data_IF_037487958490
#
_entry.id   IF_037487958490
#
_cell.length_a   1.000
_cell.length_b   1.000
_cell.length_c   1.000
_cell.angle_alpha   90.00
_cell.angle_beta   90.00
_cell.angle_gamma   90.00
#
_symmetry.space_group_name_H-M   'P 1'
#
loop_
_entity.id
_entity.type
_entity.pdbx_description
1 polymer ?
#
# COMPACT_ATOMS: atom_id res chain seq x y z
N UNK A 1 -14.87 -0.47 -32.03
CA UNK A 1 -14.91 -0.40 -30.55
C UNK A 1 -15.40 -2.02 -29.79
N UNK A 2 -15.30 -3.14 -29.44
CA UNK A 2 -15.54 -4.06 -28.91
C UNK A 2 -15.99 -3.75 -27.89
N UNK A 3 -17.48 -4.10 -27.19
CA UNK A 3 -17.74 -3.54 -26.31
C UNK A 3 -17.80 -4.32 -25.28
N UNK A 4 -16.95 -3.89 -23.90
CA UNK A 4 -17.00 -4.51 -22.91
C UNK A 4 -17.58 -5.35 -22.29
N UNK A 5 -17.53 -6.74 -21.91
CA UNK A 5 -18.45 -7.68 -20.96
C UNK A 5 -19.04 -7.19 -20.34
N UNK A 6 -20.37 -7.87 -20.21
CA UNK A 6 -21.08 -7.92 -18.94
C UNK A 6 -20.31 -7.55 -17.09
N UNK A 7 -20.63 -6.99 -16.41
CA UNK A 7 -19.85 -6.62 -15.38
C UNK A 7 -18.71 -6.00 -14.87
N UNK A 8 -18.01 -5.38 -16.24
CA UNK A 8 -16.94 -5.02 -16.46
C UNK A 8 -16.12 -3.78 -15.35
N UNK A 9 -17.37 -3.14 -15.11
CA UNK A 9 -17.62 -1.96 -13.76
C UNK A 9 -16.92 -2.30 -12.45
N UNK A 10 -17.73 -3.53 -12.24
CA UNK A 10 -17.78 -4.32 -10.75
C UNK A 10 -16.28 -5.28 -10.52
N UNK A 11 -15.76 -5.73 -11.53
CA UNK A 11 -14.64 -6.59 -12.24
C UNK A 11 -13.46 -5.28 -11.60
N UNK A 12 -13.80 -4.39 -12.58
CA UNK A 12 -12.41 -3.05 -12.55
C UNK A 12 -12.59 -2.27 -11.09
N UNK A 13 -13.71 -2.28 -10.38
CA UNK A 13 -13.81 -1.42 -8.86
C UNK A 13 -13.27 -2.41 -7.89
N UNK A 14 -13.18 -3.75 -8.14
CA UNK A 14 -12.79 -4.90 -7.41
C UNK A 14 -11.48 -4.90 -8.03
N UNK A 15 -10.57 -5.26 -8.84
CA UNK A 15 -9.61 -5.16 -8.99
C UNK A 15 -8.44 -3.74 -8.76
N UNK A 16 -9.15 -2.97 -9.31
CA UNK A 16 -8.41 -1.26 -9.11
C UNK A 16 -8.23 -1.27 -6.97
N UNK A 17 -8.72 -1.71 -6.32
CA UNK A 17 -8.18 -2.11 -5.02
C UNK A 17 -7.40 -3.49 -4.50
N UNK A 18 -6.56 -3.37 -5.40
CA UNK A 18 -5.46 -4.34 -5.82
C UNK A 18 -5.78 -6.10 -4.93
N UNK A 19 -7.28 -6.31 -5.34
CA UNK A 19 -7.90 -7.62 -4.68
C UNK A 19 -7.68 -8.20 -6.42
N UNK A 20 -7.15 -9.72 -5.74
CA UNK A 20 -7.21 -10.80 -6.85
C UNK A 20 -8.74 -11.27 -7.01
N UNK A 21 -8.58 -11.95 -8.43
CA UNK A 21 -10.28 -12.61 -8.65
C UNK A 21 -9.43 -14.38 -9.47
N UNK A 22 -9.76 -15.13 -8.47
CA UNK A 22 -9.20 -16.39 -7.67
C UNK A 22 -10.66 -17.50 -8.71
N UNK A 23 -9.64 -18.47 -9.07
CA UNK A 23 -10.68 -19.24 -9.78
C UNK A 23 -11.33 -20.42 -8.70
N UNK A 24 -10.50 -20.50 -7.39
CA UNK A 24 -10.32 -21.34 -6.08
C UNK A 24 -11.14 -20.72 -5.37
N UNK A 25 -11.98 -19.31 -5.41
CA UNK A 25 -12.32 -18.54 -4.15
C UNK A 25 -13.79 -19.20 -3.54
N UNK A 26 -14.15 -19.23 -2.33
CA UNK A 26 -15.43 -19.71 -2.02
C UNK A 26 -16.41 -18.72 -2.51
N UNK A 27 -16.17 -17.66 -3.03
CA UNK A 27 -17.37 -16.43 -3.27
C UNK A 27 -17.67 -17.22 -4.93
N UNK A 28 -19.14 -17.50 -5.13
CA UNK A 28 -19.99 -17.66 -6.20
C UNK A 28 -19.56 -16.79 -7.57
N UNK A 29 -19.76 -15.33 -7.00
CA UNK A 29 -19.44 -14.01 -7.47
C UNK A 29 -18.05 -13.80 -8.42
N UNK A 30 -16.79 -14.20 -6.89
CA UNK A 30 -15.66 -14.53 -7.83
C UNK A 30 -15.29 -15.28 -8.77
N UNK A 31 -15.64 -16.06 -8.65
CA UNK A 31 -15.54 -18.01 -9.55
C UNK A 31 -16.30 -17.08 -11.04
N UNK A 32 -17.16 -16.55 -11.03
CA UNK A 32 -18.27 -16.05 -11.95
C UNK A 32 -17.54 -14.79 -13.14
N UNK A 33 -17.00 -14.05 -12.39
CA UNK A 33 -16.67 -12.77 -12.68
C UNK A 33 -14.78 -13.70 -13.35
N UNK A 34 -14.18 -14.60 -12.65
CA UNK A 34 -13.56 -15.26 -13.51
C UNK A 34 -13.57 -16.10 -14.36
N UNK A 35 -14.44 -16.73 -14.80
CA UNK A 35 -15.14 -17.36 -16.17
C UNK A 35 -15.43 -16.64 -16.78
N UNK A 36 -15.66 -15.14 -16.74
CA UNK A 36 -15.82 -14.09 -17.61
C UNK A 36 -14.48 -14.03 -18.19
N UNK A 37 -13.85 -13.55 -16.89
CA UNK A 37 -12.18 -12.97 -17.51
C UNK A 37 -11.89 -14.14 -18.44
N UNK A 38 -11.75 -15.19 -18.13
CA UNK A 38 -11.09 -16.39 -18.47
C UNK A 38 -11.56 -16.52 -20.34
N UNK A 39 -12.59 -16.29 -20.38
CA UNK A 39 -13.25 -16.25 -22.02
C UNK A 39 -12.22 -15.65 -22.44
N UNK A 40 -11.50 -16.11 -23.53
CA UNK A 40 -10.40 -15.49 -24.63
C UNK A 40 -11.06 -14.26 -25.31
N UNK A 41 -11.95 -14.38 -25.72
CA UNK A 41 -12.51 -13.15 -26.18
C UNK A 41 -12.81 -12.10 -25.28
N UNK A 42 -13.24 -12.39 -24.52
CA UNK A 42 -13.52 -11.16 -22.68
C UNK A 42 -11.97 -10.74 -22.51
N UNK A 43 -10.64 -11.41 -22.52
CA UNK A 43 -9.68 -11.44 -21.60
C UNK A 43 -9.11 -10.57 -22.64
N UNK A 44 -8.83 -10.51 -24.31
CA UNK A 44 -8.29 -9.75 -25.07
C UNK A 44 -9.30 -7.93 -24.61
N UNK A 45 -10.57 -7.87 -25.02
CA UNK A 45 -11.46 -6.75 -24.50
C UNK A 45 -11.17 -6.34 -23.37
N UNK A 46 -10.56 -6.81 -22.52
CA UNK A 46 -10.51 -6.07 -21.12
C UNK A 46 -9.28 -5.63 -21.02
N UNK A 47 -8.21 -6.69 -21.49
CA UNK A 47 -6.73 -5.84 -21.96
C UNK A 47 -6.73 -4.52 -22.39
N UNK A 48 -7.29 -4.84 -23.45
CA UNK A 48 -7.22 -3.29 -24.14
C UNK A 48 -8.03 -1.87 -23.72
N UNK A 49 -9.28 -2.36 -22.96
CA UNK A 49 -9.78 -1.76 -22.04
C UNK A 49 -9.17 -1.00 -20.60
N UNK A 50 -8.44 -2.07 -20.11
CA UNK A 50 -7.42 -1.45 -19.19
C UNK A 50 -6.51 -0.89 -19.33
N UNK A 51 -5.84 -1.12 -20.57
CA UNK A 51 -4.61 -0.23 -21.39
C UNK A 51 -4.82 1.66 -21.70
N UNK A 52 -5.94 1.38 -21.45
CA UNK A 52 -6.61 2.80 -21.92
C UNK A 52 -6.60 3.83 -20.53
N UNK A 53 -6.66 2.90 -19.77
CA UNK A 53 -6.39 3.46 -18.05
C UNK A 53 -5.09 3.33 -17.55
N UNK A 54 -4.11 3.05 -18.30
CA UNK A 54 -2.76 2.84 -18.01
C UNK A 54 -2.73 1.34 -16.93
N UNK A 55 -3.23 0.61 -16.94
CA UNK A 55 -3.37 -0.52 -15.87
C UNK A 55 -3.16 -1.50 -17.17
N UNK A 56 -2.49 -2.80 -16.43
CA UNK A 56 -2.52 -4.25 -16.90
C UNK A 56 -3.27 -4.92 -16.39
N UNK A 57 -3.94 -6.06 -17.09
CA UNK A 57 -4.34 -6.87 -16.44
C UNK A 57 -3.46 -8.19 -16.40
N UNK A 58 -3.00 -8.63 -15.73
CA UNK A 58 -2.52 -9.84 -15.69
C UNK A 58 -2.74 -11.39 -15.24
N UNK A 59 -2.57 -12.30 -15.86
CA UNK A 59 -2.83 -13.44 -15.63
C UNK A 59 -2.04 -14.40 -14.63
N UNK A 60 -2.02 -14.71 -13.29
CA UNK A 60 -1.71 -15.81 -12.50
C UNK A 60 -1.85 -17.11 -12.14
N UNK A 61 -1.50 -17.87 -11.62
CA UNK A 61 -1.79 -19.21 -11.59
C UNK A 61 -3.24 -19.44 -10.58
N UNK A 62 -4.07 -19.27 -11.93
CA UNK A 62 -5.42 -19.63 -11.67
C UNK A 62 -6.35 -18.61 -10.92
N UNK A 63 -5.44 -17.04 -11.18
CA UNK A 63 -6.08 -15.71 -10.61
C UNK A 63 -5.92 -14.80 -11.96
N UNK A 64 -6.40 -13.47 -11.38
CA UNK A 64 -6.32 -12.22 -12.33
C UNK A 64 -6.05 -10.95 -11.37
N UNK A 65 -5.58 -10.28 -11.80
CA UNK A 65 -4.90 -8.72 -11.09
C UNK A 65 -4.75 -8.05 -12.03
N UNK A 66 -4.95 -6.02 -11.57
CA UNK A 66 -4.40 -5.46 -12.00
C UNK A 66 -2.87 -4.81 -11.33
N UNK A 67 -2.43 -4.74 -12.21
CA UNK A 67 -0.65 -3.84 -12.60
C UNK A 67 -0.65 -2.62 -13.26
N UNK A 68 0.03 -1.91 -12.23
CA UNK A 68 0.30 -0.56 -13.07
C UNK A 68 2.30 -0.08 -14.21
N UNK A 69 2.43 -0.26 -14.76
CA UNK A 69 3.64 -0.29 -14.78
C UNK A 69 4.11 1.64 -14.25
N UNK A 70 5.00 1.66 -13.08
CA UNK A 70 5.25 2.28 -12.27
C UNK A 70 6.76 3.37 -12.74
N UNK A 71 7.03 4.12 -12.94
CA UNK A 71 8.27 4.96 -12.79
C UNK A 71 9.15 4.32 -11.91
N UNK A 72 10.62 4.14 -11.93
CA UNK A 72 10.83 3.67 -11.20
C UNK A 72 11.44 4.66 -9.96
N UNK A 73 11.65 6.03 -10.50
CA UNK A 73 11.11 6.94 -8.77
C UNK A 73 10.16 6.70 -8.08
N UNK A 74 8.63 5.96 -8.50
CA UNK A 74 7.44 5.58 -7.85
C UNK A 74 7.81 4.68 -7.13
N UNK A 75 8.88 3.37 -7.68
CA UNK A 75 8.76 2.25 -7.38
C UNK A 75 9.91 2.60 -5.72
N UNK A 76 10.33 3.45 -6.00
CA UNK A 76 11.84 4.37 -4.95
C UNK A 76 11.36 4.37 -3.90
N UNK A 77 10.43 5.63 -4.12
CA UNK A 77 9.33 6.36 -3.38
C UNK A 77 8.65 5.41 -2.50
N UNK A 78 8.14 4.35 -3.10
CA UNK A 78 7.14 3.29 -2.32
C UNK A 78 8.29 2.71 -1.30
N UNK A 79 9.09 2.24 -1.45
CA UNK A 79 10.42 1.30 -1.31
C UNK A 79 10.48 2.35 0.16
N UNK A 80 11.02 3.37 0.05
CA UNK A 80 11.37 3.78 0.91
C UNK A 80 10.48 4.49 2.29
N UNK A 81 8.78 4.43 1.97
CA UNK A 81 7.85 4.46 3.03
C UNK A 81 7.76 3.23 3.20
N UNK A 82 7.98 2.17 3.10
CA UNK A 82 7.89 0.76 3.57
C UNK A 82 8.68 0.54 4.40
N UNK A 83 10.10 1.00 4.24
CA UNK A 83 11.21 1.30 5.25
C UNK A 83 10.60 1.64 6.64
N UNK A 84 10.30 3.35 6.29
CA UNK A 84 9.72 4.07 7.52
C UNK A 84 8.55 3.05 8.64
N UNK A 85 7.77 2.21 7.50
CA UNK A 85 6.80 1.25 7.89
C UNK A 85 7.28 0.08 9.06
N UNK A 86 8.39 -0.22 8.29
CA UNK A 86 9.19 -1.54 8.88
C UNK A 86 9.96 -1.09 10.15
N UNK A 87 10.23 0.34 10.16
CA UNK A 87 11.33 0.77 11.77
C UNK A 87 9.95 1.00 12.65
N UNK A 88 8.72 1.80 12.42
CA UNK A 88 7.64 1.79 13.20
C UNK A 88 7.15 0.41 13.92
N UNK A 89 7.14 -0.55 13.12
CA UNK A 89 6.70 -1.39 13.87
C UNK A 89 7.68 -2.15 14.28
N UNK A 90 8.92 -2.58 14.27
CA UNK A 90 9.98 -2.62 15.05
C UNK A 90 10.19 -1.85 16.17
N UNK A 91 9.97 -0.38 16.15
CA UNK A 91 9.50 0.24 17.38
C UNK A 91 8.98 -0.82 18.58
N UNK A 92 7.49 -0.68 17.60
CA UNK A 92 6.29 -1.13 18.71
C UNK A 92 6.68 -2.35 19.13
N UNK A 93 7.08 -3.76 18.07
CA UNK A 93 7.43 -4.80 18.81
C UNK A 93 8.65 -4.52 19.93
N UNK A 94 9.78 -3.83 19.87
CA UNK A 94 10.60 -3.36 20.50
C UNK A 94 9.94 -2.80 22.14
N UNK A 95 9.04 -1.87 22.18
CA UNK A 95 7.99 -1.48 23.11
C UNK A 95 7.43 -2.30 23.59
N UNK A 96 6.68 -3.56 23.26
CA UNK A 96 5.57 -4.21 23.75
C UNK A 96 6.53 -5.13 24.26
N UNK A 97 8.07 -5.87 23.88
CA UNK A 97 8.57 -6.82 24.85
C UNK A 97 9.04 -6.28 26.22
N UNK A 98 9.49 -4.44 25.61
CA UNK A 98 10.27 -4.11 26.97
C UNK A 98 9.13 -3.58 28.31
N UNK A 99 7.66 -3.32 27.58
CA UNK A 99 6.34 -2.77 28.67
C UNK A 99 6.21 -4.12 28.81
N UNK A 100 6.61 -5.29 28.67
CA UNK A 100 6.07 -6.51 28.68
C UNK A 100 4.24 -6.28 28.37
N UNK A 101 4.25 -6.15 27.34
CA UNK A 101 2.62 -5.28 26.98
C UNK A 101 2.29 -5.92 25.25
N UNK A 102 1.17 -6.87 25.69
CA UNK A 102 0.74 -7.91 24.52
C UNK A 102 0.01 -6.90 23.75
N UNK A 103 0.28 -6.96 22.42
CA UNK A 103 -0.40 -6.14 21.60
C UNK A 103 -1.98 -7.01 21.39
N UNK A 104 -2.87 -6.82 21.29
CA UNK A 104 -4.61 -7.30 21.73
C UNK A 104 -5.55 -6.25 21.21
N UNK A 105 -6.46 -6.43 20.77
CA UNK A 105 -7.46 -5.63 20.69
C UNK A 105 -8.15 -4.59 22.31
N UNK A 106 -8.09 -3.68 21.81
CA UNK A 106 -8.22 -2.83 23.19
C UNK A 106 -7.03 -2.09 23.09
N UNK A 107 -5.72 -2.28 23.11
CA UNK A 107 -4.52 -1.85 23.53
C UNK A 107 -4.38 -0.64 23.55
N UNK A 108 -4.44 0.14 24.38
CA UNK A 108 -4.12 1.94 24.49
C UNK A 108 -2.76 2.39 24.83
N UNK A 109 -2.24 3.41 23.69
CA UNK A 109 -0.69 3.26 24.27
C UNK A 109 -0.57 5.23 24.76
N UNK A 110 -0.03 5.26 25.59
CA UNK A 110 -0.02 6.61 26.02
C UNK A 110 1.15 7.27 25.83
N UNK A 111 1.41 8.57 25.27
CA UNK A 111 2.60 9.25 25.06
C UNK A 111 3.78 8.78 26.28
N UNK A 112 3.21 8.92 27.87
CA UNK A 112 3.66 9.51 28.65
C UNK A 112 4.61 7.84 29.39
N UNK A 113 4.15 7.17 29.26
CA UNK A 113 3.91 5.47 28.88
C UNK A 113 5.58 5.21 28.24
N UNK A 114 4.98 5.58 26.63
CA UNK A 114 6.17 5.52 25.77
C UNK A 114 7.21 6.26 25.81
N UNK A 115 7.63 7.57 26.56
CA UNK A 115 8.83 8.26 26.70
C UNK A 115 9.27 7.61 28.01
N UNK A 116 8.76 7.05 29.01
CA UNK A 116 9.12 6.66 30.28
C UNK A 116 10.08 5.56 29.44
N UNK A 117 9.32 4.52 29.20
CA UNK A 117 10.40 3.51 28.74
C UNK A 117 11.46 3.33 27.49
N UNK A 118 11.12 4.52 26.61
CA UNK A 118 12.12 5.07 25.89
C UNK A 118 13.12 5.57 27.14
N UNK A 119 13.10 6.17 27.95
CA UNK A 119 14.29 6.69 28.84
C UNK A 119 14.82 5.83 29.51
N UNK A 120 14.28 4.37 30.00
CA UNK A 120 15.27 3.30 30.23
C UNK A 120 15.79 2.36 29.67
N UNK A 121 15.03 2.18 28.44
CA UNK A 121 15.67 1.34 27.58
C UNK A 121 16.22 2.16 26.33
N UNK A 122 17.68 2.08 26.56
CA UNK A 122 18.48 2.02 25.19
C UNK A 122 18.48 1.68 23.62
N UNK A 123 18.06 0.62 23.46
CA UNK A 123 17.45 -0.09 22.72
C UNK A 123 15.94 0.58 21.96
N UNK A 124 15.69 1.01 22.55
CA UNK A 124 13.96 1.88 21.85
C UNK A 124 14.35 3.24 21.85
N UNK A 125 15.29 3.91 22.75
CA UNK A 125 15.79 5.36 22.37
C UNK A 125 16.51 5.44 20.53
N UNK A 126 17.15 4.71 20.53
CA UNK A 126 17.80 4.60 19.17
C UNK A 126 16.92 4.22 18.37
N UNK A 127 16.05 3.14 18.23
CA UNK A 127 15.27 3.21 17.54
C UNK A 127 14.13 4.57 17.00
N UNK A 128 14.01 5.09 18.67
CA UNK A 128 12.82 6.15 18.25
C UNK A 128 13.80 6.98 18.08
N UNK A 129 15.27 7.49 17.71
CA UNK A 129 16.04 8.53 16.98
C UNK A 129 16.16 7.98 15.71
N UNK A 130 15.94 6.91 15.24
CA UNK A 130 15.85 6.32 13.83
C UNK A 130 14.58 6.95 13.47
N UNK A 131 13.67 6.73 14.07
CA UNK A 131 12.17 7.28 13.25
C UNK A 131 12.09 8.99 13.29
N UNK A 132 13.23 9.68 14.11
CA UNK A 132 12.91 10.82 14.23
C UNK A 132 13.26 11.15 12.61
N UNK A 133 14.71 10.72 12.25
CA UNK A 133 14.70 10.96 11.03
C UNK A 133 14.02 11.61 9.60
N UNK A 134 12.90 10.21 9.64
CA UNK A 134 12.11 10.03 8.95
C UNK A 134 11.04 11.50 9.03
N UNK A 135 10.77 12.33 10.32
CA UNK A 135 10.28 13.54 10.41
C UNK A 135 10.86 14.59 10.00
N UNK A 136 12.76 14.29 9.95
CA UNK A 136 13.25 15.90 9.42
C UNK A 136 12.90 16.07 8.06
N UNK A 137 12.92 14.67 7.45
CA UNK A 137 12.80 14.52 5.22
C UNK A 137 11.48 14.80 5.39
N UNK A 138 10.33 14.84 6.07
CA UNK A 138 9.03 15.10 6.33
C UNK A 138 9.11 16.53 6.12
N UNK A 139 9.71 17.30 6.86
CA UNK A 139 9.61 18.59 7.61
C UNK A 139 10.49 19.55 6.46
N UNK A 140 11.60 18.55 5.70
CA UNK A 140 12.27 19.38 4.59
C UNK A 140 11.84 19.62 3.31
N UNK A 141 10.89 18.44 3.32
CA UNK A 141 9.81 18.19 2.15
C UNK A 141 9.00 19.63 2.00
N UNK A 142 8.09 19.75 3.09
CA UNK A 142 7.28 20.83 3.10
C UNK A 142 8.08 22.38 2.50
N UNK A 143 8.95 21.91 3.28
CA UNK A 143 9.29 23.84 3.13
C UNK A 143 10.13 23.78 1.83
N UNK A 144 10.17 22.95 0.98
CA UNK A 144 10.74 22.71 -0.42
C UNK A 144 9.77 23.39 -1.14
N UNK A 145 8.51 22.80 -0.80
CA UNK A 145 7.54 22.87 -1.22
C UNK A 145 6.88 24.16 -1.31
N UNK A 146 6.95 24.95 0.16
CA UNK A 146 6.22 26.02 0.27
C UNK A 146 7.44 27.32 -0.65
N UNK A 147 8.65 26.97 -0.27
CA UNK A 147 9.47 28.18 -1.17
C UNK A 147 9.94 28.21 -2.66
N UNK A 148 9.03 27.21 -3.01
CA UNK A 148 8.74 27.01 -4.69
C UNK A 148 7.68 27.67 -5.18
N UNK A 149 6.60 27.75 -4.32
CA UNK A 149 5.65 28.35 -4.79
C UNK A 149 5.93 30.54 -4.39
N UNK A 150 6.73 30.61 -3.26
CA UNK A 150 6.91 31.97 -3.62
C UNK A 150 7.62 32.52 -4.38
N UNK A 151 8.67 31.37 -5.24
CA UNK A 151 9.34 31.71 -6.60
C UNK A 151 8.89 31.99 -7.76
N UNK A 152 7.32 31.22 -7.81
CA UNK A 152 6.55 31.33 -9.56
C UNK A 152 5.58 32.92 -9.31
N UNK A 153 5.06 33.42 -8.09
CA UNK A 153 4.55 34.49 -7.93
C UNK A 153 5.11 35.82 -8.10
N UNK A 154 6.50 35.97 -8.33
CA UNK A 154 7.75 37.15 -8.84
C UNK A 154 7.25 37.14 -10.57
#
# INVERSE_FOLDING_TARGET
>A
MNIPPEHTDDIFDFLRKGHFISEDSRDETMRNWFRIIDDGNNYETLCEYFSMLNLSLEEGKGYYYLSQKEEKSDIERKIKQAYKWIDILDFLKAYGRSSNLLFMQGTIFSASQISVQCNINHVLKEKLDGLINYLEDLVISINIEEGTKDAISE
#
